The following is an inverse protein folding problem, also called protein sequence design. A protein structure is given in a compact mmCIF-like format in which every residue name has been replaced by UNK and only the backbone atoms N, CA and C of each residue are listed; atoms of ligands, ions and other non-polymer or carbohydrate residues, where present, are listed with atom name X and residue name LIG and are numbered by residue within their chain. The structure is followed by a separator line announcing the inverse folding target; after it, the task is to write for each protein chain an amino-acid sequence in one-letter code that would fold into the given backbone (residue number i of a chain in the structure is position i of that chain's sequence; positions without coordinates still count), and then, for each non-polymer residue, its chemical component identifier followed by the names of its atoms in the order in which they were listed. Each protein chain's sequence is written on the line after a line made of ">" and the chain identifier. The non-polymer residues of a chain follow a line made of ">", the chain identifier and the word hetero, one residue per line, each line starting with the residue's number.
data_IF_054551489123
#
_entry.id   IF_054551489123
#
_cell.length_a   1.000
_cell.length_b   1.000
_cell.length_c   1.000
_cell.angle_alpha   90.00
_cell.angle_beta   90.00
_cell.angle_gamma   90.00
#
_symmetry.space_group_name_H-M   'P 1'
#
loop_
_entity.id
_entity.type
_entity.pdbx_description
1 polymer ?
#
# COMPACT_ATOMS: atom_id res chain seq x y z
N UNK A 1 71.16 -23.43 -45.10
CA UNK A 1 71.22 -22.61 -43.48
C UNK A 1 70.93 -21.46 -43.70
N UNK A 2 69.77 -20.85 -43.24
CA UNK A 2 68.84 -19.71 -43.71
C UNK A 2 70.29 -18.52 -42.43
N UNK A 3 70.82 -17.65 -42.94
CA UNK A 3 71.55 -16.51 -42.59
C UNK A 3 70.64 -15.58 -41.58
N UNK A 4 70.42 -15.67 -40.11
CA UNK A 4 70.13 -15.00 -38.81
C UNK A 4 70.76 -14.08 -39.37
N UNK A 5 69.92 -12.91 -39.83
CA UNK A 5 70.08 -11.08 -39.95
C UNK A 5 70.35 -10.94 -37.96
N UNK A 6 71.66 -10.67 -37.79
CA UNK A 6 71.21 -10.24 -36.74
C UNK A 6 70.64 -8.28 -36.99
N UNK A 7 69.94 -7.84 -35.57
CA UNK A 7 69.17 -6.97 -35.85
C UNK A 7 70.17 -5.75 -35.52
N UNK A 8 69.93 -4.85 -36.04
CA UNK A 8 70.86 -3.62 -35.61
C UNK A 8 69.45 -3.29 -34.15
N UNK A 9 70.24 -2.17 -32.82
CA UNK A 9 69.83 -1.39 -32.08
C UNK A 9 68.65 -0.61 -32.18
N UNK A 10 67.58 -0.51 -31.90
CA UNK A 10 66.31 0.23 -32.59
C UNK A 10 66.66 1.92 -31.95
N UNK A 11 66.16 2.13 -33.15
CA UNK A 11 66.83 3.89 -33.20
C UNK A 11 65.49 4.71 -32.35
N UNK A 12 66.52 5.51 -31.69
CA UNK A 12 65.75 6.91 -30.44
C UNK A 12 64.24 7.01 -31.16
N UNK A 13 63.86 6.85 -32.53
CA UNK A 13 62.56 7.23 -32.79
C UNK A 13 61.98 5.99 -32.83
N UNK A 14 62.38 5.19 -33.11
CA UNK A 14 61.62 3.70 -33.34
C UNK A 14 61.24 3.12 -32.17
N UNK A 15 62.43 3.87 -30.63
CA UNK A 15 62.23 3.57 -29.10
C UNK A 15 60.97 4.79 -28.74
N UNK A 16 60.66 5.74 -29.64
CA UNK A 16 59.68 7.01 -28.92
C UNK A 16 58.03 5.93 -29.68
N UNK A 17 57.91 5.75 -30.64
CA UNK A 17 57.04 5.57 -31.41
C UNK A 17 56.54 4.24 -30.74
N UNK A 18 57.77 3.08 -30.56
CA UNK A 18 56.85 1.94 -29.83
C UNK A 18 56.41 2.15 -28.20
N UNK A 19 57.06 3.35 -26.99
CA UNK A 19 56.73 3.56 -26.17
C UNK A 19 54.81 3.92 -26.46
N UNK A 20 55.00 5.33 -27.88
CA UNK A 20 53.68 6.11 -27.80
C UNK A 20 52.60 4.96 -27.86
N UNK A 21 52.53 3.69 -28.99
CA UNK A 21 52.03 2.39 -28.90
C UNK A 21 51.69 1.30 -27.61
N UNK A 22 52.68 1.45 -27.17
CA UNK A 22 52.49 0.67 -25.67
C UNK A 22 51.51 1.64 -24.58
N UNK A 23 51.80 2.63 -24.84
CA UNK A 23 51.12 3.40 -24.12
C UNK A 23 49.04 3.09 -24.07
N UNK A 24 49.54 3.30 -25.13
CA UNK A 24 48.21 3.31 -26.21
C UNK A 24 47.50 1.89 -26.06
N UNK A 25 48.29 0.85 -25.92
CA UNK A 25 47.57 -0.57 -25.52
C UNK A 25 47.40 -0.68 -23.89
N UNK A 26 48.15 -0.10 -23.04
CA UNK A 26 48.36 -0.46 -21.92
C UNK A 26 46.45 0.52 -21.56
N UNK A 27 46.35 1.77 -22.00
CA UNK A 27 44.90 2.39 -21.83
C UNK A 27 44.03 1.92 -22.12
N UNK A 28 43.79 1.30 -23.78
CA UNK A 28 42.92 0.62 -24.17
C UNK A 28 42.36 -0.53 -23.20
N UNK A 29 43.52 -1.28 -22.55
CA UNK A 29 43.02 -2.60 -21.66
C UNK A 29 42.77 -2.46 -20.35
N UNK A 30 43.14 -1.05 -19.44
CA UNK A 30 42.65 -0.42 -18.73
C UNK A 30 41.15 -0.39 -18.90
N UNK A 31 41.37 0.57 -19.71
CA UNK A 31 39.73 1.03 -20.09
C UNK A 31 38.58 0.21 -21.03
N UNK A 32 39.24 -1.34 -21.55
CA UNK A 32 38.44 -2.19 -21.41
C UNK A 32 38.40 -3.25 -20.27
N UNK A 33 39.43 -3.42 -19.21
CA UNK A 33 38.81 -3.87 -18.24
C UNK A 33 38.03 -3.29 -17.13
N UNK A 34 37.70 -2.08 -16.98
CA UNK A 34 36.61 -1.39 -16.08
C UNK A 34 35.47 -1.13 -17.23
N UNK A 35 35.34 -1.44 -18.30
CA UNK A 35 34.27 -1.56 -19.22
C UNK A 35 33.85 -3.28 -19.06
N UNK A 36 34.46 -4.18 -18.93
CA UNK A 36 33.75 -5.20 -18.27
C UNK A 36 33.13 -5.26 -17.01
N UNK A 37 33.92 -4.88 -16.32
CA UNK A 37 33.91 -4.57 -14.68
C UNK A 37 32.52 -3.92 -14.27
N UNK A 38 32.06 -3.11 -15.38
CA UNK A 38 30.94 -2.43 -15.06
C UNK A 38 29.50 -3.26 -15.37
N UNK A 39 30.09 -3.65 -17.11
CA UNK A 39 28.88 -4.62 -17.84
C UNK A 39 28.33 -5.75 -16.67
N UNK A 40 29.73 -6.03 -16.09
CA UNK A 40 29.05 -7.12 -14.89
C UNK A 40 28.44 -6.42 -13.90
N UNK A 41 28.56 -5.29 -13.32
CA UNK A 41 27.67 -5.05 -12.27
C UNK A 41 26.23 -4.45 -12.56
N UNK A 42 26.10 -4.09 -14.32
CA UNK A 42 24.95 -3.78 -14.51
C UNK A 42 24.14 -4.89 -14.85
N UNK A 43 24.82 -6.27 -15.25
CA UNK A 43 23.74 -7.39 -15.17
C UNK A 43 23.81 -8.10 -13.69
N UNK A 44 24.69 -7.45 -12.58
CA UNK A 44 24.68 -8.33 -11.37
C UNK A 44 23.06 -7.21 -11.03
N UNK A 45 22.99 -5.82 -11.11
CA UNK A 45 22.13 -4.61 -10.87
C UNK A 45 20.60 -5.34 -11.54
N UNK A 46 20.86 -5.61 -12.73
CA UNK A 46 19.29 -6.07 -13.59
C UNK A 46 18.88 -7.28 -12.83
N UNK A 47 19.67 -8.23 -12.32
CA UNK A 47 19.32 -9.26 -11.58
C UNK A 47 18.49 -9.58 -10.61
N UNK A 48 19.23 -8.12 -9.67
CA UNK A 48 18.78 -7.96 -8.03
C UNK A 48 17.33 -7.07 -8.32
N UNK A 49 17.43 -6.18 -9.63
CA UNK A 49 16.30 -5.66 -9.70
C UNK A 49 15.08 -6.21 -10.19
N UNK A 50 14.89 -7.16 -11.21
CA UNK A 50 14.12 -8.11 -11.72
C UNK A 50 13.86 -9.61 -10.56
N UNK A 51 14.88 -10.07 -10.10
CA UNK A 51 15.05 -11.43 -9.30
C UNK A 51 13.75 -11.62 -8.70
N UNK A 52 13.19 -10.57 -7.92
CA UNK A 52 12.16 -11.00 -6.79
C UNK A 52 10.92 -10.61 -7.71
N UNK A 53 10.66 -9.97 -9.19
CA UNK A 53 9.75 -9.85 -9.82
C UNK A 53 8.69 -11.01 -10.33
N UNK A 54 7.70 -11.31 -9.81
CA UNK A 54 6.80 -12.38 -10.49
C UNK A 54 5.86 -11.76 -11.26
N UNK A 55 5.78 -12.23 -12.33
CA UNK A 55 5.04 -12.26 -13.32
C UNK A 55 3.10 -12.19 -12.71
N UNK A 56 2.83 -13.13 -11.65
CA UNK A 56 1.62 -12.86 -11.26
C UNK A 56 1.26 -12.03 -10.29
N UNK A 57 2.05 -11.16 -9.67
CA UNK A 57 1.76 -10.04 -9.26
C UNK A 57 1.12 -8.82 -9.99
N UNK A 58 0.69 -8.52 -11.39
CA UNK A 58 0.35 -7.46 -11.74
C UNK A 58 -1.24 -8.14 -11.91
N UNK A 59 -1.19 -9.55 -12.18
CA UNK A 59 -2.32 -9.81 -12.50
C UNK A 59 -3.24 -9.82 -11.19
N UNK A 60 -2.62 -10.71 -10.25
CA UNK A 60 -3.17 -10.59 -8.62
C UNK A 60 -3.98 -9.23 -8.47
N UNK A 61 -2.73 -8.21 -8.43
CA UNK A 61 -3.23 -6.21 -8.50
C UNK A 61 -4.68 -5.80 -9.30
N UNK A 62 -3.80 -6.18 -10.40
CA UNK A 62 -5.28 -5.94 -11.50
C UNK A 62 -6.74 -6.49 -10.65
N UNK A 63 -6.84 -8.04 -10.51
CA UNK A 63 -8.21 -8.80 -10.24
C UNK A 63 -8.60 -8.25 -9.19
N UNK A 64 -7.79 -8.23 -8.04
CA UNK A 64 -8.55 -7.90 -7.03
C UNK A 64 -8.86 -5.99 -6.96
N UNK A 65 -7.71 -4.94 -7.80
CA UNK A 65 -8.71 -3.96 -8.10
C UNK A 65 -9.72 -3.71 -8.74
N UNK A 66 -9.75 -4.56 -9.79
CA UNK A 66 -11.20 -4.92 -10.48
C UNK A 66 -12.42 -5.39 -10.01
N UNK A 67 -11.75 -6.51 -9.25
CA UNK A 67 -13.08 -6.91 -8.30
C UNK A 67 -14.32 -6.15 -7.17
N UNK A 68 -13.13 -5.16 -6.57
CA UNK A 68 -13.45 -4.36 -5.28
C UNK A 68 -13.90 -3.04 -6.01
N UNK A 69 -13.25 -2.56 -6.76
CA UNK A 69 -13.53 -0.82 -7.46
C UNK A 69 -15.08 -1.25 -8.58
N UNK A 70 -14.95 -1.95 -9.36
CA UNK A 70 -16.19 -2.30 -10.52
C UNK A 70 -16.99 -3.54 -10.22
N UNK A 71 -16.14 -4.86 -9.83
CA UNK A 71 -17.15 -5.84 -9.40
C UNK A 71 -18.26 -6.13 -9.12
N UNK A 72 -18.87 -5.24 -7.92
CA UNK A 72 -20.30 -4.69 -7.58
C UNK A 72 -21.47 -4.63 -8.56
N UNK A 73 -20.86 -4.25 -9.67
CA UNK A 73 -21.92 -3.71 -10.59
C UNK A 73 -22.71 -2.54 -10.72
N UNK A 74 -24.12 -2.83 -9.91
CA UNK A 74 -24.54 -1.20 -9.63
C UNK A 74 -24.41 -1.23 -8.21
N UNK A 75 -23.79 -1.55 -7.61
CA UNK A 75 -23.46 -1.42 -6.08
C UNK A 75 -22.00 -1.31 -5.90
N UNK A 76 -20.80 -1.14 -6.89
CA UNK A 76 -19.55 -1.07 -6.88
C UNK A 76 -19.58 0.13 -6.26
N UNK A 77 -17.66 0.22 -5.84
CA UNK A 77 -17.23 0.64 -4.92
C UNK A 77 -17.48 2.47 -5.57
N UNK A 78 -17.04 2.22 -7.16
CA UNK A 78 -17.25 3.66 -7.96
C UNK A 78 -18.08 4.55 -8.15
N UNK A 79 -19.79 3.47 -7.65
CA UNK A 79 -20.91 4.34 -7.98
C UNK A 79 -21.17 4.36 -6.55
N UNK A 80 -20.39 4.34 -5.59
CA UNK A 80 -20.42 4.84 -4.06
C UNK A 80 -20.34 6.35 -4.12
N UNK A 81 -21.67 6.76 -4.28
CA UNK A 81 -21.70 8.50 -4.49
C UNK A 81 -21.87 9.11 -3.79
N UNK A 82 -23.42 8.36 -2.77
CA UNK A 82 -23.40 9.18 -1.58
C UNK A 82 -23.58 8.00 -0.28
N UNK A 83 -23.65 8.61 0.98
CA UNK A 83 -23.55 7.65 2.22
C UNK A 83 -24.69 6.27 2.24
N UNK A 84 -26.08 6.38 1.38
CA UNK A 84 -26.29 5.36 1.46
C UNK A 84 -25.83 4.49 0.27
N UNK A 85 -25.16 4.87 -1.19
CA UNK A 85 -24.35 4.10 -1.79
C UNK A 85 -23.60 3.48 -1.39
N UNK A 86 -23.08 3.82 -0.28
CA UNK A 86 -21.60 3.49 0.07
C UNK A 86 -22.06 2.16 1.04
N UNK A 87 -23.21 2.23 1.77
CA UNK A 87 -23.40 1.10 2.40
C UNK A 87 -24.07 0.06 1.94
N UNK A 88 -24.96 0.21 0.64
CA UNK A 88 -25.83 -0.73 0.00
C UNK A 88 -23.82 -0.96 -0.76
N UNK A 89 -23.07 -0.50 -0.78
CA UNK A 89 -21.59 -1.24 -1.32
C UNK A 89 -21.05 -2.15 -1.00
N UNK A 90 -21.09 -2.20 0.66
CA UNK A 90 -20.89 -2.73 1.93
C UNK A 90 -21.42 -3.61 1.98
N UNK A 91 -23.02 -3.95 2.22
CA UNK A 91 -23.92 -4.76 2.51
C UNK A 91 -23.67 -6.08 0.98
N UNK A 92 -23.84 -5.30 -0.39
CA UNK A 92 -24.17 -5.69 -1.64
C UNK A 92 -23.48 -6.37 -1.87
N UNK A 93 -21.97 -5.63 -1.67
CA UNK A 93 -20.92 -5.93 -2.55
C UNK A 93 -19.76 -6.37 -2.10
N UNK A 94 -19.38 -5.68 -1.17
CA UNK A 94 -18.27 -5.89 0.00
C UNK A 94 -17.92 -7.26 0.76
N UNK A 95 -19.26 -7.07 1.75
CA UNK A 95 -19.54 -8.33 2.20
C UNK A 95 -19.85 -10.05 1.62
N UNK A 96 -20.44 -9.96 0.59
CA UNK A 96 -20.47 -11.07 -0.25
C UNK A 96 -19.33 -11.91 -1.06
N UNK A 97 -18.80 -10.77 -1.18
CA UNK A 97 -16.90 -11.05 -1.77
C UNK A 97 -16.01 -11.72 -0.95
N UNK A 98 -16.16 -11.11 0.52
CA UNK A 98 -15.05 -11.52 1.57
C UNK A 98 -15.97 -12.67 2.30
N UNK A 99 -17.18 -12.92 2.26
CA UNK A 99 -17.34 -13.75 3.24
C UNK A 99 -17.92 -14.89 2.36
N UNK A 100 -17.55 -15.69 1.04
CA UNK A 100 -17.92 -17.02 0.11
C UNK A 100 -17.88 -18.06 1.42
N UNK A 101 -19.14 -18.44 1.39
CA UNK A 101 -19.14 -19.52 1.85
C UNK A 101 -20.03 -21.20 1.24
N UNK A 102 -19.45 -20.99 0.15
CA UNK A 102 -20.39 -21.64 -1.08
C UNK A 102 -19.05 -22.23 -2.68
N UNK A 103 -18.70 -22.87 -2.52
CA UNK A 103 -18.12 -23.05 -3.74
C UNK A 103 -19.01 -23.21 -5.16
N UNK A 104 -18.17 -23.03 -6.14
CA UNK A 104 -18.93 -22.68 -7.71
C UNK A 104 -19.62 -23.72 -8.27
N UNK A 105 -19.48 -24.97 -7.50
CA UNK A 105 -20.48 -25.75 -7.67
C UNK A 105 -21.69 -26.16 -6.06
N UNK A 106 -22.13 -25.17 -5.39
CA UNK A 106 -22.95 -25.04 -4.65
C UNK A 106 -22.71 -25.67 -3.41
N UNK A 107 -21.09 -26.82 -2.90
CA UNK A 107 -21.21 -27.03 -1.61
C UNK A 107 -20.60 -26.28 -0.88
N UNK A 108 -20.78 -26.90 0.01
CA UNK A 108 -20.17 -25.94 1.49
C UNK A 108 -18.97 -25.75 1.42
N UNK A 109 -17.88 -24.61 1.57
CA UNK A 109 -17.04 -23.92 1.78
C UNK A 109 -16.62 -24.69 3.09
N UNK A 110 -15.46 -25.30 3.56
CA UNK A 110 -14.70 -25.98 5.24
C UNK A 110 -14.32 -24.74 5.59
N UNK A 111 -13.83 -24.15 5.52
CA UNK A 111 -13.53 -22.66 5.81
C UNK A 111 -14.15 -21.36 5.96
N UNK A 112 -14.18 -20.76 6.96
CA UNK A 112 -14.33 -19.29 6.06
C UNK A 112 -13.50 -18.21 5.48
N UNK A 113 -13.37 -17.26 5.05
CA UNK A 113 -12.93 -16.21 4.65
C UNK A 113 -12.09 -15.97 3.10
N UNK A 114 -12.57 -17.31 2.24
CA UNK A 114 -11.80 -17.16 0.71
C UNK A 114 -12.55 -16.17 -0.05
N UNK A 115 -12.03 -15.27 -0.72
CA UNK A 115 -13.46 -14.65 -1.87
C UNK A 115 -14.12 -15.31 -2.63
N UNK A 116 -14.66 -14.78 -3.52
CA UNK A 116 -15.42 -15.66 -4.55
C UNK A 116 -14.83 -16.22 -5.40
N UNK A 117 -13.90 -15.58 -5.78
CA UNK A 117 -12.67 -16.38 -6.28
C UNK A 117 -11.93 -17.62 -6.41
N UNK A 118 -12.28 -18.06 -5.14
CA UNK A 118 -12.01 -19.24 -4.71
C UNK A 118 -10.78 -19.52 -4.56
N UNK A 119 -9.74 -18.83 -4.88
CA UNK A 119 -7.93 -18.98 -4.67
C UNK A 119 -7.58 -18.15 -4.01
N UNK A 120 -7.47 -16.64 -3.36
CA UNK A 120 -7.53 -15.99 -1.95
C UNK A 120 -8.51 -15.91 -1.32
N UNK A 121 -7.42 -15.72 0.04
CA UNK A 121 -8.15 -15.59 1.16
C UNK A 121 -7.92 -14.59 2.23
N UNK A 122 -9.06 -14.04 3.10
CA UNK A 122 -8.73 -13.08 3.66
C UNK A 122 -7.85 -13.36 5.04
N UNK A 123 -6.27 -12.68 5.37
CA UNK A 123 -5.38 -12.94 6.21
C UNK A 123 -5.43 -12.03 7.13
N UNK A 124 -6.32 -12.13 8.32
CA UNK A 124 -6.43 -11.27 9.86
C UNK A 124 -8.24 -10.64 9.19
N UNK A 125 -8.43 -9.53 9.81
CA UNK A 125 -9.41 -9.15 9.70
C UNK A 125 -9.95 -7.72 8.82
N UNK A 126 -11.36 -7.78 8.30
CA UNK A 126 -11.47 -6.62 7.69
C UNK A 126 -11.82 -5.25 8.63
N UNK A 127 -11.00 -4.31 8.65
CA UNK A 127 -10.82 -3.13 9.43
C UNK A 127 -11.95 -1.79 8.54
N UNK A 128 -12.71 -1.82 9.12
CA UNK A 128 -13.12 0.01 8.55
C UNK A 128 -12.56 1.69 9.42
N UNK A 129 -11.94 2.21 8.66
CA UNK A 129 -11.47 3.34 9.41
C UNK A 129 -11.97 4.18 9.19
N UNK A 130 -12.36 5.65 9.43
CA UNK A 130 -13.22 6.44 9.69
C UNK A 130 -12.31 7.28 9.73
N UNK A 131 -12.26 8.71 9.50
CA UNK A 131 -11.77 10.03 9.37
C UNK A 131 -13.20 11.64 9.62
N UNK A 132 -13.28 12.36 10.46
CA UNK A 132 -14.43 13.19 10.53
C UNK A 132 -13.79 14.65 11.34
N UNK A 133 -14.31 15.50 10.72
CA UNK A 133 -14.53 17.12 11.38
C UNK A 133 -15.21 17.31 12.75
N UNK A 134 -15.27 18.17 13.46
CA UNK A 134 -15.34 18.51 14.36
C UNK A 134 -16.72 19.25 14.20
N UNK A 135 -17.89 18.43 15.27
CA UNK A 135 -19.62 18.93 15.32
C UNK A 135 -19.18 20.59 15.49
N UNK A 136 -18.79 20.58 16.60
CA UNK A 136 -18.65 22.54 16.90
C UNK A 136 -17.94 23.32 16.16
N UNK A 137 -17.09 23.17 15.49
CA UNK A 137 -15.91 24.25 14.81
C UNK A 137 -17.14 24.51 13.61
N UNK A 138 -18.17 25.07 13.58
CA UNK A 138 -18.95 25.17 12.23
C UNK A 138 -17.98 26.33 11.67
N UNK A 139 -18.20 26.12 9.90
CA UNK A 139 -17.71 26.49 9.22
C UNK A 139 -18.42 28.40 8.82
N UNK A 140 -17.33 29.31 9.14
CA UNK A 140 -18.31 30.82 8.80
C UNK A 140 -18.85 30.95 7.68
N UNK A 141 -20.25 31.28 8.20
CA UNK A 141 -21.21 31.26 7.55
C UNK A 141 -21.10 33.06 7.31
N UNK A 142 -20.81 33.32 5.78
CA UNK A 142 -21.34 34.91 5.59
C UNK A 142 -22.61 35.37 5.78
N UNK A 143 -22.12 37.03 6.25
CA UNK A 143 -23.74 37.20 6.48
C UNK A 143 -24.64 37.45 6.16
N UNK A 144 -24.96 37.61 4.91
CA UNK A 144 -26.03 37.79 3.97
C UNK A 144 -26.95 36.36 4.30
N UNK A 145 -26.20 35.24 4.38
CA UNK A 145 -26.80 34.03 4.76
C UNK A 145 -27.28 33.40 6.28
N UNK A 146 -26.90 34.10 7.00
CA UNK A 146 -27.24 33.72 8.27
C UNK A 146 -28.29 33.78 8.51
N UNK A 147 -29.02 33.18 9.07
CA UNK A 147 -30.60 32.43 9.45
C UNK A 147 -31.39 31.69 8.02
N UNK A 148 -30.41 31.80 6.71
CA UNK A 148 -30.79 30.79 5.72
C UNK A 148 -30.60 29.41 6.17
N UNK A 149 -29.02 29.37 6.47
CA UNK A 149 -28.23 28.51 6.26
C UNK A 149 -28.08 28.01 8.00
N UNK A 150 -27.84 26.87 8.89
CA UNK A 150 -28.44 26.73 9.97
C UNK A 150 -26.93 26.65 10.65
N UNK A 151 -26.07 25.17 9.61
CA UNK A 151 -25.15 24.72 9.46
C UNK A 151 -24.36 24.68 8.75
N UNK A 152 -22.88 24.56 8.72
CA UNK A 152 -21.89 24.27 7.70
C UNK A 152 -20.62 23.23 8.34
N UNK A 153 -20.43 22.50 7.37
CA UNK A 153 -19.64 21.91 7.41
C UNK A 153 -17.84 22.39 6.96
N UNK A 154 -16.72 21.96 7.51
CA UNK A 154 -15.56 22.24 7.22
C UNK A 154 -15.01 21.22 6.61
N UNK A 155 -14.12 21.65 5.85
CA UNK A 155 -13.06 20.49 4.80
C UNK A 155 -12.05 19.58 5.84
N UNK A 156 -11.81 18.63 5.58
CA UNK A 156 -10.77 17.76 6.47
C UNK A 156 -9.40 18.64 6.64
N UNK A 157 -8.46 18.87 7.71
CA UNK A 157 -7.86 19.20 7.96
C UNK A 157 -7.06 19.24 9.19
N UNK A 158 -5.45 19.17 9.39
CA UNK A 158 -5.18 19.07 10.79
C UNK A 158 -5.63 19.68 12.11
N UNK A 159 -6.06 20.51 12.00
CA UNK A 159 -7.02 21.49 12.79
C UNK A 159 -8.45 21.55 12.92
N UNK A 160 -8.70 20.64 12.04
CA UNK A 160 -10.35 20.79 11.82
C UNK A 160 -11.01 18.83 12.48
N UNK A 161 -9.92 18.21 12.14
CA UNK A 161 -9.97 16.81 12.42
C UNK A 161 -10.52 16.53 14.02
N UNK A 162 -11.46 15.58 14.30
CA UNK A 162 -12.00 15.38 15.38
C UNK A 162 -11.16 14.27 15.91
N UNK A 163 -10.63 14.15 17.05
CA UNK A 163 -9.78 13.66 18.02
C UNK A 163 -10.86 12.83 19.25
N UNK A 164 -11.97 13.33 19.59
CA UNK A 164 -12.61 13.01 20.21
C UNK A 164 -13.29 12.11 20.51
N UNK A 165 -13.31 11.49 22.07
CA UNK A 165 -14.24 10.05 22.15
C UNK A 165 -15.68 10.38 21.81
N UNK A 166 -16.56 9.63 21.83
CA UNK A 166 -17.99 9.65 21.60
C UNK A 166 -18.57 8.74 21.97
N UNK A 167 -20.11 8.99 22.63
CA UNK A 167 -20.86 7.66 22.96
C UNK A 167 -21.16 7.14 21.32
N UNK A 168 -22.43 6.40 21.65
CA UNK A 168 -23.05 5.55 20.45
C UNK A 168 -23.84 6.68 19.51
N UNK A 169 -23.79 7.29 18.24
CA UNK A 169 -24.65 7.79 17.39
C UNK A 169 -23.89 9.21 17.39
N UNK A 170 -22.62 9.60 17.97
CA UNK A 170 -22.25 10.72 18.12
C UNK A 170 -22.58 11.77 19.25
N UNK A 171 -23.39 11.20 20.05
CA UNK A 171 -24.32 11.99 20.88
C UNK A 171 -23.56 13.05 21.86
N UNK A 172 -22.20 12.47 22.37
CA UNK A 172 -21.38 13.61 23.24
C UNK A 172 -20.14 12.90 23.55
N UNK A 173 -19.54 13.01 24.39
CA UNK A 173 -17.92 12.97 24.72
C UNK A 173 -18.20 11.72 25.70
N UNK A 174 -17.63 10.62 25.25
CA UNK A 174 -17.39 9.47 26.29
C UNK A 174 -16.48 9.93 27.52
N UNK A 175 -16.95 9.10 28.74
CA UNK A 175 -16.34 9.25 30.16
C UNK A 175 -14.72 7.91 29.80
N UNK A 176 -13.89 8.67 29.32
CA UNK A 176 -12.63 8.24 29.43
C UNK A 176 -11.41 8.71 29.53
N UNK A 177 -11.12 7.75 30.68
CA UNK A 177 -9.92 8.39 31.73
C UNK A 177 -8.71 8.59 31.52
N UNK A 178 -8.40 7.59 30.17
CA UNK A 178 -6.98 7.54 30.27
C UNK A 178 -6.87 7.66 28.35
N UNK A 179 -5.39 8.37 27.95
CA UNK A 179 -5.15 8.50 26.87
C UNK A 179 -3.82 8.38 26.64
N UNK A 180 -3.07 7.63 25.62
CA UNK A 180 -4.12 7.15 24.87
C UNK A 180 -4.84 5.39 25.23
N UNK A 181 -6.05 5.37 24.96
CA UNK A 181 -6.95 4.49 25.13
C UNK A 181 -6.53 2.48 24.99
N UNK A 182 -7.13 1.91 25.85
CA UNK A 182 -6.98 0.57 25.54
C UNK A 182 -7.88 0.24 25.04
N UNK A 183 -7.95 -0.68 24.15
CA UNK A 183 -9.34 -0.31 23.50
C UNK A 183 -9.89 -2.16 23.88
N UNK A 184 -9.23 -2.99 24.32
CA UNK A 184 -9.60 -4.20 25.46
C UNK A 184 -10.65 -4.08 26.20
N UNK A 185 -10.23 -2.59 26.86
CA UNK A 185 -10.97 -2.54 28.69
C UNK A 185 -12.50 -2.24 27.92
N UNK A 186 -12.58 -1.77 26.70
CA UNK A 186 -14.13 -1.50 26.26
C UNK A 186 -14.95 -2.68 25.60
N UNK A 187 -15.89 -2.37 25.49
CA UNK A 187 -17.03 -3.64 24.67
C UNK A 187 -16.93 -2.94 23.14
N UNK A 188 -17.31 -4.31 22.76
CA UNK A 188 -17.32 -4.12 20.77
C UNK A 188 -18.61 -3.35 20.89
N UNK A 189 -19.53 -2.46 21.37
CA UNK A 189 -20.65 -1.26 20.88
C UNK A 189 -19.77 -0.48 20.89
N UNK A 190 -18.59 -0.18 22.25
CA UNK A 190 -17.93 0.89 22.28
C UNK A 190 -16.84 1.59 21.82
N UNK A 191 -16.24 0.73 21.37
CA UNK A 191 -14.80 0.32 20.19
C UNK A 191 -15.11 1.57 19.30
N UNK A 192 -16.19 1.29 18.29
CA UNK A 192 -16.54 2.34 17.09
C UNK A 192 -16.41 3.70 17.25
N UNK A 193 -16.96 4.14 18.37
CA UNK A 193 -17.06 5.49 18.62
C UNK A 193 -16.17 6.42 19.30
N UNK A 194 -14.69 5.30 19.98
CA UNK A 194 -13.56 6.06 20.52
C UNK A 194 -12.21 6.49 19.23
N UNK A 195 -11.99 7.41 20.06
CA UNK A 195 -10.92 7.99 18.40
C UNK A 195 -9.67 6.59 18.95
N UNK A 196 -9.10 6.74 17.98
CA UNK A 196 -7.80 6.05 17.34
C UNK A 196 -6.67 6.99 17.41
N UNK A 197 -5.57 7.15 18.60
CA UNK A 197 -4.21 7.98 18.23
C UNK A 197 -3.79 6.98 17.19
N UNK A 198 -2.85 8.08 15.84
CA UNK A 198 -2.21 7.92 15.10
C UNK A 198 -0.80 6.88 15.98
N UNK A 199 -0.72 5.92 15.06
CA UNK A 199 0.85 5.12 15.41
C UNK A 199 1.72 5.34 14.64
N UNK A 200 3.45 4.94 14.66
CA UNK A 200 4.46 5.68 13.97
C UNK A 200 3.93 4.59 12.56
N UNK A 201 3.14 3.85 11.95
CA UNK A 201 2.78 2.99 11.12
C UNK A 201 1.91 3.57 10.27
N UNK A 202 1.28 4.81 11.18
CA UNK A 202 -0.23 5.55 10.59
C UNK A 202 0.60 6.82 9.26
N UNK A 203 1.08 5.85 8.19
CA UNK A 203 1.06 6.89 6.70
C UNK A 203 0.09 7.69 6.66
N UNK A 204 0.15 9.28 6.36
CA UNK A 204 -1.00 9.77 5.66
C UNK A 204 -1.19 9.35 4.29
N UNK A 205 -2.78 9.15 3.42
CA UNK A 205 -2.97 8.88 2.71
C UNK A 205 -3.42 10.47 2.04
N UNK A 206 -3.26 10.74 0.60
CA UNK A 206 -3.00 11.86 -0.44
C UNK A 206 -4.92 11.18 -0.89
N UNK A 207 -5.74 11.59 -0.79
CA UNK A 207 -6.93 11.53 -1.36
C UNK A 207 -6.72 12.16 -2.52
N UNK A 208 -8.12 12.93 -3.43
CA UNK A 208 -8.35 13.56 -3.97
C UNK A 208 -8.60 15.03 -3.58
N UNK A 209 -9.29 15.49 -2.62
CA UNK A 209 -9.76 16.39 -1.70
C UNK A 209 -9.16 16.71 -0.83
N UNK A 210 -8.44 15.69 -0.16
CA UNK A 210 -7.27 16.26 1.54
C UNK A 210 -6.41 15.23 1.33
N UNK A 211 -5.40 15.28 2.16
CA UNK A 211 -4.36 14.35 2.88
C UNK A 211 -5.11 14.08 4.61
N UNK A 212 -5.39 12.68 4.47
CA UNK A 212 -5.90 12.02 5.49
C UNK A 212 -4.88 11.56 6.32
N UNK A 213 -4.66 12.37 7.55
CA UNK A 213 -3.83 11.78 8.82
C UNK A 213 -3.86 9.85 9.06
N UNK A 214 -3.26 9.40 10.27
CA UNK A 214 -3.22 8.30 10.90
C UNK A 214 -4.11 8.73 11.97
N UNK A 215 -4.85 7.47 12.68
CA UNK A 215 -5.81 7.62 13.51
C UNK A 215 -7.26 7.65 13.12
N UNK A 216 -8.00 7.59 13.93
CA UNK A 216 -9.73 7.94 13.45
C UNK A 216 -10.46 6.83 14.26
N UNK A 217 -11.52 6.50 13.80
CA UNK A 217 -12.84 5.92 14.17
C UNK A 217 -12.63 4.18 13.92
N UNK A 218 -12.41 3.25 14.40
CA UNK A 218 -12.17 1.97 13.99
C UNK A 218 -13.34 1.27 14.22
N UNK A 219 -13.48 0.16 13.76
CA UNK A 219 -14.30 -1.08 13.47
C UNK A 219 -13.56 -2.07 13.04
N UNK A 220 -13.09 -3.25 13.95
CA UNK A 220 -12.70 -4.14 13.13
C UNK A 220 -13.53 -5.73 13.05
N UNK A 221 -13.78 -6.03 11.88
CA UNK A 221 -15.17 -7.08 11.79
C UNK A 221 -14.16 -8.42 12.07
N UNK A 222 -14.46 -9.02 13.34
CA UNK A 222 -13.73 -10.23 13.08
C UNK A 222 -14.64 -11.91 12.98
N UNK A 223 -15.57 -11.75 13.10
CA UNK A 223 -16.11 -12.62 12.33
C UNK A 223 -16.45 -12.70 11.14
N UNK A 224 -16.00 -14.13 10.63
CA UNK A 224 -16.11 -13.76 8.86
C UNK A 224 -17.56 -14.71 8.49
N UNK A 225 -18.30 -14.91 9.50
CA UNK A 225 -19.60 -15.43 8.70
C UNK A 225 -20.52 -14.41 8.18
N UNK A 226 -21.23 -14.36 7.25
CA UNK A 226 -21.66 -13.39 6.47
C UNK A 226 -23.04 -12.73 7.21
N UNK A 227 -23.70 -13.50 7.88
CA UNK A 227 -24.71 -13.20 9.11
C UNK A 227 -24.06 -12.35 10.16
N UNK A 228 -22.89 -12.12 10.82
CA UNK A 228 -22.50 -11.69 11.55
C UNK A 228 -21.76 -10.45 11.20
N UNK A 229 -21.32 -10.68 9.89
CA UNK A 229 -20.98 -9.32 9.22
C UNK A 229 -22.02 -8.30 8.56
N UNK A 230 -23.04 -9.01 8.12
CA UNK A 230 -24.17 -8.05 7.97
C UNK A 230 -24.73 -7.61 9.31
N UNK A 231 -24.89 -8.11 10.46
CA UNK A 231 -25.83 -7.51 11.41
C UNK A 231 -24.85 -6.17 12.00
N UNK A 232 -23.60 -6.63 12.01
CA UNK A 232 -22.28 -5.56 12.21
C UNK A 232 -22.70 -4.36 11.68
N UNK A 233 -22.64 -4.53 9.97
CA UNK A 233 -23.12 -3.37 9.19
C UNK A 233 -24.56 -2.40 9.18
N UNK A 234 -25.62 -3.46 9.53
CA UNK A 234 -26.63 -2.52 9.60
C UNK A 234 -26.67 -2.33 11.02
N UNK A 235 -25.76 -2.50 12.22
CA UNK A 235 -26.09 -2.10 13.40
C UNK A 235 -25.17 -0.38 13.07
N UNK A 236 -24.10 -0.63 12.42
CA UNK A 236 -23.23 0.71 12.18
C UNK A 236 -23.91 1.86 11.27
N UNK A 237 -24.84 1.48 10.21
CA UNK A 237 -25.55 2.05 9.40
C UNK A 237 -26.60 3.10 10.72
N UNK A 238 -27.72 1.86 11.11
CA UNK A 238 -28.69 2.49 11.98
C UNK A 238 -28.51 3.25 13.03
N UNK A 239 -26.96 3.17 13.45
CA UNK A 239 -26.53 3.90 14.46
C UNK A 239 -25.86 5.30 13.69
N UNK A 240 -26.11 5.58 12.59
CA UNK A 240 -25.16 6.63 11.99
C UNK A 240 -23.76 6.40 12.32
N UNK A 241 -23.02 5.38 11.94
CA UNK A 241 -21.75 5.86 12.47
C UNK A 241 -21.14 6.51 11.03
N UNK A 242 -21.50 6.85 9.61
CA UNK A 242 -21.10 7.66 8.94
C UNK A 242 -22.47 8.58 9.15
N UNK A 243 -21.72 9.94 8.50
CA UNK A 243 -22.37 11.18 9.02
C UNK A 243 -21.87 12.83 7.95
N UNK A 244 -22.89 13.42 7.85
CA UNK A 244 -22.04 14.58 7.37
C UNK A 244 -20.83 15.33 7.68
N UNK A 245 -20.53 14.87 8.63
CA UNK A 245 -18.83 15.29 9.22
C UNK A 245 -18.44 14.20 8.66
N UNK A 246 -18.36 13.26 8.71
CA UNK A 246 -17.67 12.22 8.10
C UNK A 246 -16.77 12.68 7.10
N UNK A 247 -15.32 12.70 6.63
CA UNK A 247 -14.66 12.80 5.42
C UNK A 247 -13.46 12.17 5.02
N UNK A 248 -13.46 11.14 5.38
CA UNK A 248 -12.93 9.79 4.70
C UNK A 248 -13.67 8.65 5.42
N UNK A 249 -13.92 7.06 4.89
CA UNK A 249 -13.84 5.90 5.12
C UNK A 249 -12.93 5.32 4.34
N UNK A 250 -12.37 4.34 5.52
CA UNK A 250 -11.11 3.39 4.64
C UNK A 250 -11.42 1.90 4.98
N UNK A 251 -11.84 0.80 3.96
CA UNK A 251 -11.80 -0.24 4.32
C UNK A 251 -10.46 -0.77 3.98
N UNK A 252 -9.73 -1.68 5.09
CA UNK A 252 -8.42 -2.09 5.05
C UNK A 252 -8.43 -3.17 5.56
N UNK A 253 -7.51 -3.98 4.49
CA UNK A 253 -7.51 -6.09 4.91
C UNK A 253 -6.41 -5.94 4.00
N UNK A 254 -5.93 -7.60 4.88
CA UNK A 254 -4.93 -7.79 3.51
C UNK A 254 -5.30 -9.45 2.63
N UNK A 255 -5.16 -9.58 1.33
CA UNK A 255 -5.86 -10.83 1.03
C UNK A 255 -4.08 -11.96 0.90
N UNK A 256 -4.25 -13.35 1.06
CA UNK A 256 -3.11 -14.12 0.61
C UNK A 256 -3.43 -14.91 -0.07
N UNK A 257 -2.67 -14.94 -1.53
CA UNK A 257 -3.12 -16.39 -2.47
C UNK A 257 -2.18 -17.41 -2.25
N UNK A 258 -2.56 -18.68 -1.33
CA UNK A 258 -1.65 -19.51 -1.55
C UNK A 258 -1.34 -20.49 -3.05
N UNK A 259 -1.76 -20.19 -3.95
CA UNK A 259 -1.25 -20.83 -5.11
C UNK A 259 -0.05 -20.27 -5.94
N UNK A 260 0.16 -18.71 -5.50
CA UNK A 260 0.99 -17.93 -5.96
C UNK A 260 2.14 -17.45 -4.96
N UNK A 261 2.61 -17.83 -3.43
CA UNK A 261 2.59 -16.87 -1.98
C UNK A 261 2.64 -15.58 -2.57
N UNK A 262 1.59 -14.86 -2.51
CA UNK A 262 1.60 -14.00 -2.57
C UNK A 262 0.44 -12.93 -1.79
N UNK A 263 0.86 -11.86 -1.10
CA UNK A 263 0.43 -10.94 -0.47
C UNK A 263 -0.45 -9.42 -0.67
N UNK A 264 -1.68 -9.02 -1.04
CA UNK A 264 -2.04 -8.17 -1.55
C UNK A 264 -2.81 -7.22 -0.34
N UNK A 265 -1.84 -6.09 -0.08
CA UNK A 265 -2.47 -5.24 0.78
C UNK A 265 -3.69 -4.40 0.36
N UNK A 266 -4.52 -4.31 0.65
CA UNK A 266 -6.21 -3.49 -0.16
C UNK A 266 -6.37 -2.57 0.62
N UNK A 267 -6.75 -1.42 0.31
CA UNK A 267 -6.97 -0.13 0.77
C UNK A 267 -8.06 0.53 -0.36
N UNK A 268 -9.15 0.28 0.48
CA UNK A 268 -10.17 1.22 -0.01
C UNK A 268 -11.03 2.48 0.15
N UNK A 269 -10.96 3.26 -0.30
CA UNK A 269 -11.10 4.83 0.64
C UNK A 269 -12.52 5.04 -0.56
N UNK A 270 -13.47 6.08 0.46
CA UNK A 270 -14.02 6.84 0.15
C UNK A 270 -13.98 8.14 0.98
N UNK A 271 -14.05 9.20 0.10
CA UNK A 271 -13.74 10.52 0.42
C UNK A 271 -15.73 11.12 0.42
N UNK A 272 -15.77 11.33 1.40
CA UNK A 272 -17.35 12.31 1.28
C UNK A 272 -16.77 14.20 1.59
N UNK A 273 -16.90 14.79 0.75
CA UNK A 273 -16.41 16.08 0.68
C UNK A 273 -17.85 16.92 0.85
N UNK A 274 -17.43 18.43 1.53
CA UNK A 274 -18.44 19.21 1.76
C UNK A 274 -19.65 19.50 0.38
N UNK A 275 -19.28 19.22 -0.58
CA UNK A 275 -19.50 19.14 -1.94
C UNK A 275 -20.95 18.49 -2.28
N UNK A 276 -21.09 17.17 -1.65
CA UNK A 276 -22.07 16.25 -1.38
C UNK A 276 -21.71 15.21 -2.19
N UNK A 277 -21.13 14.92 -3.20
CA UNK A 277 -21.18 13.70 -4.09
C UNK A 277 -19.33 13.11 -3.07
N UNK A 278 -19.93 11.66 -2.59
CA UNK A 278 -18.44 11.02 -2.80
C UNK A 278 -17.84 10.70 -3.65
N UNK A 279 -16.02 10.15 -3.61
CA UNK A 279 -15.06 9.80 -4.73
C UNK A 279 -14.50 9.03 -4.07
N UNK A 280 -14.60 7.85 -4.38
CA UNK A 280 -14.06 6.81 -4.32
C UNK A 280 -12.94 6.12 -4.61
N UNK A 281 -11.95 5.53 -4.56
CA UNK A 281 -10.55 5.01 -5.10
C UNK A 281 -10.29 3.78 -4.73
N UNK A 282 -9.51 2.77 -4.93
CA UNK A 282 -8.72 1.23 -4.41
C UNK A 282 -7.51 1.10 -4.95
N UNK A 283 -6.78 1.00 -3.79
CA UNK A 283 -5.40 0.81 -4.28
C UNK A 283 -5.12 -0.79 -3.34
N UNK A 284 -3.88 -1.11 -4.24
CA UNK A 284 -3.71 -2.59 -4.31
C UNK A 284 -2.49 -2.98 -4.44
N UNK A 285 -2.09 -3.52 -3.45
CA UNK A 285 -0.68 -3.57 -3.00
C UNK A 285 0.40 -5.11 -3.29
N UNK A 286 0.64 -5.56 -4.01
CA UNK A 286 0.77 -7.01 -4.09
C UNK A 286 2.40 -7.08 -3.57
N UNK A 287 2.72 -8.08 -2.83
CA UNK A 287 3.89 -8.43 -2.19
C UNK A 287 4.24 -9.84 -2.07
N UNK A 288 5.65 -10.26 -1.73
CA UNK A 288 5.75 -11.69 -1.68
C UNK A 288 7.00 -11.08 -0.17
N UNK A 289 6.25 -11.66 0.94
CA UNK A 289 6.26 -11.55 1.84
C UNK A 289 7.39 -12.77 2.15
N UNK A 290 7.18 -14.12 1.66
CA UNK A 290 8.30 -15.48 2.09
C UNK A 290 8.85 -15.83 0.80
N UNK A 291 9.87 -14.91 0.92
CA UNK A 291 10.93 -14.72 -0.47
C UNK A 291 11.69 -15.79 -0.63
N UNK A 292 12.22 -16.68 0.51
CA UNK A 292 13.87 -17.66 -0.21
C UNK A 292 13.06 -19.02 0.11
N UNK A 293 11.94 -19.08 -0.63
CA UNK A 293 10.98 -20.22 -0.77
C UNK A 293 12.10 -21.55 -1.82
N UNK A 294 12.36 -20.58 -3.14
CA UNK A 294 12.46 -21.42 -4.14
C UNK A 294 13.94 -21.41 -4.24
N UNK A 295 14.42 -22.18 -5.20
CA UNK A 295 16.07 -22.57 -5.52
C UNK A 295 16.21 -20.76 -6.08
N UNK A 296 15.81 -20.51 -7.35
CA UNK A 296 15.98 -19.11 -7.97
C UNK A 296 15.80 -18.12 -7.04
N UNK A 297 14.75 -17.95 -5.73
CA UNK A 297 14.99 -16.63 -4.73
C UNK A 297 16.25 -17.19 -3.94
N UNK A 298 17.18 -18.22 -3.84
CA UNK A 298 18.48 -18.34 -3.19
C UNK A 298 19.21 -18.24 -3.74
N UNK A 299 19.22 -18.39 -5.51
CA UNK A 299 20.12 -17.88 -5.93
C UNK A 299 19.94 -16.40 -6.25
N UNK A 300 19.30 -15.86 -6.25
CA UNK A 300 18.57 -13.97 -6.33
C UNK A 300 19.46 -13.30 -5.21
N UNK A 301 19.26 -14.15 -3.61
CA UNK A 301 20.16 -13.66 -2.42
C UNK A 301 21.41 -13.61 -2.86
N UNK A 302 22.39 -14.40 -3.59
CA UNK A 302 23.79 -14.55 -3.77
C UNK A 302 23.63 -13.46 -4.52
N UNK A 303 23.30 -13.39 -5.47
CA UNK A 303 23.68 -11.67 -6.50
C UNK A 303 23.18 -10.49 -5.57
N UNK A 304 22.44 -10.59 -4.79
CA UNK A 304 22.48 -9.30 -3.70
C UNK A 304 23.03 -9.37 -2.50
N UNK A 305 24.09 -10.13 -2.18
CA UNK A 305 25.41 -10.38 -1.64
C UNK A 305 26.34 -9.74 -2.02
N UNK A 306 26.49 -10.08 -3.95
CA UNK A 306 27.85 -9.70 -4.46
C UNK A 306 27.59 -8.01 -5.15
N UNK A 307 25.90 -7.78 -5.26
CA UNK A 307 26.08 -6.37 -5.29
C UNK A 307 26.30 -5.42 -4.60
N UNK A 308 26.33 -5.92 -2.86
CA UNK A 308 26.71 -5.27 -2.00
C UNK A 308 28.07 -5.00 -1.78
N UNK A 309 28.88 -6.59 -2.20
CA UNK A 309 30.45 -6.00 -2.31
C UNK A 309 30.35 -5.14 -3.73
N UNK A 310 30.06 -4.90 -4.46
CA UNK A 310 30.07 -3.97 -5.71
C UNK A 310 30.13 -2.71 -5.15
N UNK A 311 28.71 -2.48 -4.77
CA UNK A 311 28.47 -1.01 -3.73
C UNK A 311 29.61 -0.79 -2.87
N UNK A 312 29.92 -1.47 -1.85
CA UNK A 312 31.05 -1.71 -1.46
C UNK A 312 32.77 -0.96 -1.84
N UNK A 313 32.46 -2.23 -2.88
CA UNK A 313 33.90 -1.36 -3.80
C UNK A 313 33.96 0.35 -4.25
N UNK A 314 33.34 0.26 -4.63
CA UNK A 314 32.79 1.67 -5.39
C UNK A 314 33.12 3.05 -4.44
N UNK A 315 32.07 2.90 -3.00
CA UNK A 315 32.64 3.86 -2.34
C UNK A 315 33.53 3.81 -2.09
N UNK A 316 34.88 3.09 -1.29
CA UNK A 316 35.70 2.80 -0.95
C UNK A 316 36.78 3.49 -2.23
N UNK A 317 36.70 2.62 -3.48
CA UNK A 317 37.05 3.70 -4.68
C UNK A 317 36.93 5.29 -4.99
N UNK A 318 35.77 5.44 -4.92
CA UNK A 318 34.97 6.71 -4.65
C UNK A 318 36.18 7.90 -3.53
N UNK A 319 35.93 7.32 -2.41
CA UNK A 319 36.67 8.07 -0.94
C UNK A 319 38.07 8.21 -1.53
N UNK A 320 39.13 7.66 -2.13
CA UNK A 320 39.77 7.36 -2.41
C UNK A 320 40.47 8.29 -3.76
N UNK A 321 39.81 8.09 -4.15
CA UNK A 321 40.08 9.53 -5.48
C UNK A 321 39.66 11.29 -5.09
N UNK A 322 39.02 11.27 -4.09
CA UNK A 322 38.36 12.33 -3.18
C UNK A 322 39.61 13.03 -2.17
N UNK A 323 40.34 11.96 -2.14
CA UNK A 323 41.40 12.36 -1.10
C UNK A 323 42.94 12.17 -1.86
#
# INVERSE_FOLDING_TARGET
>A
MPTTTEANPPTPEDLAESRAQRFRELTLRAAFKELLFYLLFITVLVIVANGPRDPMMYYQTKHLRDTFFIGGGKHSLQKATTFEKFWNFVELALVPEISSTTWYNGMALQSDGYLRDYQSYIAGTVRFRQLRVKQDEQCKIPTPFLGIIDNCDEDYGYFANDARHYTEGWAGPANVTEDPIIYENYTEEEQPWLYHSPTLYDIPTSGRYATYYGGGYIVELTNTTTAALLSTVDWLESSGWIDQHTRAVFVQFTIFNPNTNLFSIMELMTEFPTLGSSYSKVEATTVRLFRFQTVWSKVVAAFQGVFVLFTLYFVFRERKYDM
#
